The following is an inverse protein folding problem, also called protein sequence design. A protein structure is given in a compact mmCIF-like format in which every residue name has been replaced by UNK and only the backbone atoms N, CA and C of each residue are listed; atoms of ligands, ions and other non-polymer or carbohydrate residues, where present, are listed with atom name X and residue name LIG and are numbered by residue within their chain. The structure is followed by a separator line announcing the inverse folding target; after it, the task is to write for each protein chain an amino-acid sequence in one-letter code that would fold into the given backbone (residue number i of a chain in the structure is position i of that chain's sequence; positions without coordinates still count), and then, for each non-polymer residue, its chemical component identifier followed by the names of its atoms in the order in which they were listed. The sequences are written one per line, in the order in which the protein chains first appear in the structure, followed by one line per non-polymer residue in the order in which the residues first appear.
data_IF_135403726468
#
_entry.id   IF_135403726468
#
_cell.length_a   1.000
_cell.length_b   1.000
_cell.length_c   1.000
_cell.angle_alpha   90.00
_cell.angle_beta   90.00
_cell.angle_gamma   90.00
#
_symmetry.space_group_name_H-M   'P 1'
#
loop_
_entity.id
_entity.type
_entity.pdbx_description
1 polymer ?
#
# COMPACT_ATOMS: atom_id res chain seq x y z
N UNK A 1 1.56 3.27 -11.95
CA UNK A 1 2.26 2.20 -11.13
C UNK A 1 0.97 0.83 -11.05
N UNK A 2 1.42 -0.07 -10.92
CA UNK A 2 0.69 -1.24 -10.46
C UNK A 2 0.86 -1.38 -8.65
N UNK A 3 -0.69 -0.99 -8.81
CA UNK A 3 -1.17 -1.26 -7.32
C UNK A 3 -1.99 -1.98 -6.64
N UNK A 4 -1.69 -2.76 -5.42
CA UNK A 4 -1.95 -3.32 -4.97
C UNK A 4 -2.99 -2.88 -3.54
N UNK A 5 -4.19 -2.92 -3.64
CA UNK A 5 -5.33 -3.07 -2.64
C UNK A 5 -5.33 -4.09 -1.83
N UNK A 6 -5.65 -3.99 -0.13
CA UNK A 6 -6.03 -4.89 0.73
C UNK A 6 -6.89 -4.41 1.49
N UNK A 7 -7.96 -4.64 1.08
CA UNK A 7 -9.48 -3.76 1.87
C UNK A 7 -10.19 -5.09 2.10
N UNK A 8 -10.80 -5.62 2.50
CA UNK A 8 -11.94 -5.97 3.09
C UNK A 8 -13.79 -5.30 2.56
N UNK A 9 -13.76 -4.32 2.97
CA UNK A 9 -15.00 -3.54 2.73
C UNK A 9 -14.70 -3.13 1.12
N UNK A 10 -15.85 -3.54 -0.08
CA UNK A 10 -16.01 -3.55 -1.21
C UNK A 10 -16.29 -2.06 -1.53
N UNK A 11 -17.13 -1.24 -0.85
CA UNK A 11 -17.39 -0.08 -1.02
C UNK A 11 -16.17 0.60 -0.92
N UNK A 12 -15.13 0.81 -0.22
CA UNK A 12 -14.18 1.14 0.04
C UNK A 12 -13.30 1.12 -0.86
N UNK A 13 -12.56 -0.10 -1.14
CA UNK A 13 -12.07 -1.06 -1.96
C UNK A 13 -12.17 0.06 -3.62
N UNK A 14 -13.50 -0.43 -4.15
CA UNK A 14 -13.74 0.30 -5.52
C UNK A 14 -14.06 1.33 -5.40
N UNK A 15 -13.78 2.68 -4.45
CA UNK A 15 -13.73 3.88 -4.22
C UNK A 15 -12.01 4.18 -4.60
N UNK A 16 -11.09 3.46 -4.08
CA UNK A 16 -10.00 3.66 -4.39
C UNK A 16 -9.36 2.89 -5.78
N UNK A 17 -9.76 1.89 -6.31
CA UNK A 17 -9.59 1.73 -7.28
C UNK A 17 -9.82 2.65 -8.39
N UNK A 18 -11.08 2.76 -8.26
CA UNK A 18 -11.50 4.10 -9.20
C UNK A 18 -10.68 5.46 -9.46
N UNK A 19 -10.47 5.77 -8.24
CA UNK A 19 -9.68 7.16 -8.01
C UNK A 19 -7.78 7.07 -8.42
N UNK A 20 -7.88 5.69 -7.84
CA UNK A 20 -6.03 5.10 -8.68
C UNK A 20 -6.26 4.94 -10.22
N UNK A 21 -7.44 4.50 -10.95
CA UNK A 21 -7.58 4.50 -12.42
C UNK A 21 -7.32 5.94 -13.01
N UNK A 22 -8.28 7.09 -12.06
CA UNK A 22 -8.31 8.07 -12.94
C UNK A 22 -6.99 8.45 -13.09
N UNK A 23 -5.91 8.14 -12.02
CA UNK A 23 -4.67 9.03 -11.76
C UNK A 23 -3.75 8.22 -12.33
N UNK A 24 -4.28 6.93 -13.63
CA UNK A 24 -3.59 6.97 -14.61
C UNK A 24 -2.51 5.13 -13.73
N UNK A 25 -2.96 4.80 -12.21
CA UNK A 25 -2.73 3.19 -12.00
C UNK A 25 -3.42 2.19 -12.31
N UNK A 26 -2.86 1.06 -12.24
CA UNK A 26 -3.49 -0.08 -12.40
C UNK A 26 -3.94 -0.74 -11.20
N UNK A 27 -4.98 -0.73 -10.77
CA UNK A 27 -5.46 -1.08 -9.71
C UNK A 27 -5.60 -2.93 -9.44
N UNK A 28 -5.23 -3.60 -8.41
CA UNK A 28 -5.41 -4.93 -7.60
C UNK A 28 -5.90 -5.22 -6.44
N UNK A 29 -7.49 -5.91 -6.28
CA UNK A 29 -7.95 -5.46 -5.06
C UNK A 29 -7.90 -6.95 -4.40
N UNK A 30 -7.98 -7.57 -3.13
CA UNK A 30 -7.96 -8.43 -3.15
C UNK A 30 -8.66 -7.87 -1.03
N UNK A 31 -9.03 -9.16 -0.99
CA UNK A 31 -10.15 -8.61 0.36
C UNK A 31 -9.38 -9.59 1.50
N UNK A 32 -8.46 -9.66 1.69
CA UNK A 32 -7.55 -10.57 2.60
C UNK A 32 -5.98 -10.66 2.38
N UNK A 33 -5.99 -10.67 3.92
CA UNK A 33 -4.32 -10.57 3.91
C UNK A 33 -3.32 -12.12 2.89
N UNK A 34 -4.15 -13.10 3.24
CA UNK A 34 -3.91 -14.38 2.79
C UNK A 34 -3.23 -14.30 1.04
N UNK A 35 -4.70 -13.29 0.38
CA UNK A 35 -4.60 -13.18 -0.99
C UNK A 35 -3.55 -12.25 -1.32
N UNK A 36 -3.64 -11.43 -0.65
CA UNK A 36 -1.91 -10.31 -0.49
C UNK A 36 -1.14 -10.87 -0.72
N UNK A 37 -0.43 -11.95 0.09
CA UNK A 37 1.07 -12.60 -0.03
C UNK A 37 0.56 -13.39 -0.84
N UNK A 38 -0.04 -14.22 -1.27
CA UNK A 38 -0.31 -14.88 -2.29
C UNK A 38 0.21 -14.58 -4.06
N UNK A 39 -0.73 -13.26 -4.12
CA UNK A 39 0.15 -12.31 -5.64
C UNK A 39 1.47 -11.71 -5.17
N UNK A 40 1.67 -11.50 -4.18
CA UNK A 40 3.12 -10.91 -3.70
C UNK A 40 4.02 -12.13 -4.32
N UNK A 41 3.56 -13.18 -3.98
CA UNK A 41 4.61 -14.18 -4.11
C UNK A 41 4.74 -14.54 -5.58
N UNK A 42 3.65 -13.87 -6.66
CA UNK A 42 3.37 -14.48 -8.24
C UNK A 42 3.91 -13.20 -8.71
N UNK A 43 3.53 -12.02 -8.53
CA UNK A 43 4.19 -10.79 -9.14
C UNK A 43 4.58 -9.70 -8.24
N UNK A 44 5.40 -8.56 -8.77
CA UNK A 44 5.73 -7.48 -8.30
C UNK A 44 4.42 -6.51 -8.35
N UNK A 45 4.73 -5.74 -7.23
CA UNK A 45 3.53 -4.61 -7.41
C UNK A 45 5.00 -3.28 -6.81
N UNK A 46 4.62 -2.42 -6.92
CA UNK A 46 4.79 -0.92 -6.75
C UNK A 46 4.58 -0.20 -5.46
N UNK A 47 3.52 -0.44 -5.36
CA UNK A 47 2.71 0.30 -3.49
C UNK A 47 1.95 -0.95 -3.43
N UNK A 48 1.73 -1.21 -2.13
CA UNK A 48 0.55 -1.78 -1.29
C UNK A 48 0.23 -0.75 -0.37
N UNK A 49 -1.26 -0.75 -0.68
CA UNK A 49 -1.95 -0.05 -0.09
C UNK A 49 -2.80 -1.14 1.02
N UNK A 50 -2.70 -1.13 2.56
CA UNK A 50 -3.08 -2.30 3.30
C UNK A 50 -4.06 -1.49 4.27
N UNK A 51 -4.77 -2.29 4.26
CA UNK A 51 -6.30 -1.68 6.03
C UNK A 51 -5.26 -3.02 6.84
N UNK A 52 -5.61 -2.48 8.34
CA UNK A 52 -4.41 -3.06 9.37
C UNK A 52 -5.53 -3.68 9.97
N UNK A 53 -7.21 -3.93 9.50
CA UNK A 53 -8.15 -4.72 10.11
C UNK A 53 -9.33 -5.43 9.51
N UNK A 54 -8.03 -6.12 8.58
CA UNK A 54 -8.12 -7.27 7.93
C UNK A 54 -8.88 -8.68 8.32
N UNK A 55 -9.99 -9.38 7.79
CA UNK A 55 -10.33 -10.56 7.86
C UNK A 55 -9.26 -11.49 7.94
N UNK A 56 -9.02 -12.69 8.84
CA UNK A 56 -7.76 -13.44 8.98
C UNK A 56 -6.51 -12.89 9.67
N UNK A 57 -5.31 -12.41 8.70
CA UNK A 57 -4.61 -12.01 9.56
C UNK A 57 -4.46 -10.67 9.54
N UNK A 58 -3.69 -10.07 10.36
CA UNK A 58 -3.84 -8.44 10.46
C UNK A 58 -3.06 -7.77 8.99
N UNK A 59 -3.01 -6.37 8.53
CA UNK A 59 -2.47 -5.77 8.02
C UNK A 59 -0.77 -5.80 8.22
N UNK A 60 -0.34 -5.52 9.57
CA UNK A 60 0.87 -5.41 10.22
C UNK A 60 1.64 -6.89 9.82
N UNK A 61 1.49 -8.00 9.89
CA UNK A 61 1.60 -9.32 9.24
C UNK A 61 1.70 -9.40 8.16
N UNK A 62 1.52 -9.05 7.37
CA UNK A 62 1.30 -8.99 5.86
C UNK A 62 2.59 -7.87 5.38
N UNK A 63 2.58 -6.91 6.36
CA UNK A 63 3.84 -5.83 6.07
C UNK A 63 5.05 -6.34 6.42
N UNK A 64 4.53 -7.27 7.64
CA UNK A 64 6.22 -7.69 8.17
C UNK A 64 6.62 -8.89 7.36
N UNK A 65 5.33 -9.58 6.92
CA UNK A 65 6.26 -10.92 5.56
C UNK A 65 6.42 -9.76 4.62
N UNK A 66 6.25 -8.83 4.29
CA UNK A 66 7.12 -8.07 3.18
C UNK A 66 8.36 -7.80 3.17
N UNK A 67 8.47 -7.42 4.07
CA UNK A 67 9.82 -6.61 4.69
C UNK A 67 10.72 -7.99 4.97
N UNK A 68 10.31 -9.13 5.21
CA UNK A 68 11.45 -10.25 5.16
C UNK A 68 11.42 -10.60 4.09
N UNK A 69 10.74 -10.69 2.93
CA UNK A 69 10.95 -10.92 2.03
C UNK A 69 11.96 -10.29 0.71
N UNK A 70 13.36 -11.06 0.61
CA UNK A 70 13.76 -10.24 -0.38
C UNK A 70 13.44 -10.04 -1.42
N UNK A 71 12.81 -9.32 -2.26
CA UNK A 71 12.12 -8.57 -3.54
C UNK A 71 13.40 -8.37 -4.36
N UNK A 72 13.29 -8.38 -5.57
CA UNK A 72 14.45 -7.48 -5.93
C UNK A 72 14.12 -6.06 -5.92
N UNK A 73 12.72 -5.41 -6.35
CA UNK A 73 12.14 -4.12 -5.87
C UNK A 73 11.54 -4.54 -5.05
N UNK A 74 11.63 -4.15 -3.35
CA UNK A 74 10.32 -4.18 -2.43
C UNK A 74 9.06 -3.10 -3.25
N UNK A 75 7.80 -3.26 -2.69
CA UNK A 75 6.60 -2.13 -2.63
C UNK A 75 6.51 -1.27 -1.72
N UNK A 76 6.60 -0.37 -2.29
CA UNK A 76 6.05 1.05 -1.07
C UNK A 76 4.98 0.64 -0.24
N UNK A 77 5.05 0.44 0.82
CA UNK A 77 3.81 -0.33 1.92
C UNK A 77 3.44 1.28 2.84
N UNK A 78 2.13 1.03 2.51
CA UNK A 78 1.14 2.02 2.97
C UNK A 78 0.02 1.34 4.19
N UNK A 79 0.33 1.63 5.12
CA UNK A 79 -0.92 1.57 6.27
C UNK A 79 -2.21 2.33 6.03
N UNK A 80 -3.44 1.67 6.21
CA UNK A 80 -4.67 2.79 6.15
C UNK A 80 -5.52 2.08 7.69
N UNK A 81 -5.12 2.79 8.51
CA UNK A 81 -5.77 2.62 9.68
C UNK A 81 -6.42 3.41 9.98
N UNK A 82 -7.57 3.05 11.51
CA UNK A 82 -8.23 3.77 12.06
C UNK A 82 -8.32 3.97 13.05
N UNK A 83 -7.06 3.55 13.59
CA UNK A 83 -6.54 4.08 14.96
C UNK A 83 -4.80 4.50 15.13
N UNK A 84 -4.67 5.04 15.87
CA UNK A 84 -3.38 5.79 16.51
C UNK A 84 -2.45 4.71 16.74
N UNK A 85 -1.17 4.33 15.80
CA UNK A 85 -0.79 3.08 16.02
C UNK A 85 0.27 3.16 17.60
N UNK A 86 -0.29 2.00 18.23
CA UNK A 86 0.80 1.72 20.05
C UNK A 86 2.40 1.83 19.21
N UNK A 87 3.13 2.39 18.76
CA UNK A 87 4.32 2.05 19.43
C UNK A 87 5.11 1.42 18.53
N UNK A 88 4.49 0.50 18.23
CA UNK A 88 5.55 -0.40 17.60
C UNK A 88 5.74 -1.09 15.83
N UNK A 89 4.68 -0.20 14.92
CA UNK A 89 4.84 -0.88 13.77
C UNK A 89 5.49 0.32 12.74
N UNK A 90 5.77 1.36 13.65
CA UNK A 90 6.51 2.21 12.28
C UNK A 90 8.06 1.92 11.77
N UNK A 91 8.50 0.84 11.49
CA UNK A 91 9.11 0.34 10.53
C UNK A 91 8.77 -0.62 9.92
N UNK A 92 7.64 -1.35 9.33
CA UNK A 92 6.96 -2.18 8.57
C UNK A 92 6.15 -1.24 7.53
N UNK A 93 5.54 0.08 7.82
CA UNK A 93 4.46 0.66 6.92
C UNK A 93 6.38 2.10 6.62
N UNK A 94 5.69 2.31 5.61
CA UNK A 94 6.61 2.83 5.01
C UNK A 94 6.04 4.94 4.92
N UNK A 95 4.47 4.70 5.01
CA UNK A 95 3.54 5.88 5.41
C UNK A 95 2.52 5.24 6.24
N UNK A 96 2.07 5.80 6.97
CA UNK A 96 0.38 5.60 7.42
C UNK A 96 -0.55 6.43 7.05
N UNK A 97 -1.42 5.99 6.60
CA UNK A 97 -3.31 6.96 6.22
C UNK A 97 -4.30 6.65 6.64
N UNK A 98 -4.40 7.41 7.79
CA UNK A 98 -5.19 7.43 8.58
C UNK A 98 -6.98 7.66 8.47
N UNK A 99 -7.46 6.60 8.60
CA UNK A 99 -9.02 7.01 8.28
C UNK A 99 -9.70 7.84 9.45
N UNK A 100 -10.82 8.56 8.52
CA UNK A 100 -11.12 8.93 7.52
C UNK A 100 -9.75 9.95 6.82
N UNK A 101 -9.40 9.52 5.70
CA UNK A 101 -8.53 10.41 5.04
C UNK A 101 -8.65 11.11 3.62
N UNK A 102 -8.29 11.95 3.74
CA UNK A 102 -8.51 13.03 2.32
C UNK A 102 -8.04 12.57 1.15
N UNK A 103 -8.38 12.93 0.04
CA UNK A 103 -8.21 12.73 -1.26
C UNK A 103 -6.51 13.31 -1.40
N UNK A 104 -6.43 14.65 -0.76
CA UNK A 104 -4.85 14.65 -1.06
C UNK A 104 -3.77 14.10 -0.53
N UNK A 105 -4.50 13.74 0.86
CA UNK A 105 -3.34 13.00 1.60
C UNK A 105 -2.94 11.44 0.93
N UNK A 106 -4.32 11.07 0.27
CA UNK A 106 -3.95 9.76 -0.54
C UNK A 106 -2.99 9.74 -2.05
N UNK A 107 -3.33 11.29 -2.89
CA UNK A 107 -1.99 11.94 -3.52
C UNK A 107 -1.11 11.82 -3.51
N UNK A 108 -1.12 12.45 -2.11
CA UNK A 108 0.42 13.02 -1.66
C UNK A 108 1.36 11.50 -1.15
N UNK A 109 0.83 10.42 -0.79
CA UNK A 109 1.28 9.35 -0.78
C UNK A 109 1.54 8.09 -2.43
N UNK A 110 0.86 8.65 -3.00
CA UNK A 110 1.31 8.27 -4.59
C UNK A 110 2.42 8.96 -4.77
N UNK A 111 2.37 10.48 -4.79
CA UNK A 111 3.50 11.03 -4.99
C UNK A 111 4.74 10.68 -4.29
N UNK A 112 5.03 9.86 -2.91
CA UNK A 112 6.29 9.93 -2.52
C UNK A 112 6.31 8.37 -2.81
N UNK A 113 5.63 7.69 -2.91
CA UNK A 113 5.84 6.09 -3.62
C UNK A 113 6.61 6.29 -5.10
N UNK A 114 6.15 7.36 -5.95
CA UNK A 114 6.40 7.51 -6.97
C UNK A 114 8.34 8.00 -6.77
N UNK A 115 8.36 8.95 -6.57
CA UNK A 115 9.55 9.76 -6.07
C UNK A 115 10.55 8.85 -5.03
N UNK A 116 10.39 7.57 -4.59
CA UNK A 116 11.57 6.62 -4.16
C UNK A 116 12.06 5.62 -5.53
N UNK A 117 10.98 5.52 -6.59
CA UNK A 117 11.67 4.96 -7.61
C UNK A 117 12.62 5.74 -8.67
N UNK A 118 12.20 6.64 -8.32
CA UNK A 118 13.12 8.20 -9.62
C UNK A 118 14.35 8.74 -8.46
N UNK A 119 15.47 7.92 -7.88
CA UNK A 119 16.62 8.21 -7.48
C UNK A 119 17.58 8.47 -8.44
N UNK A 120 17.21 8.47 -10.16
CA UNK A 120 18.19 8.83 -11.40
C UNK A 120 17.72 9.83 -12.18
N UNK A 121 17.07 10.86 -11.93
CA UNK A 121 16.73 12.06 -12.95
C UNK A 121 16.50 13.54 -12.02
N UNK A 122 17.42 13.83 -11.26
CA UNK A 122 17.93 15.56 -11.33
C UNK A 122 18.78 16.05 -10.70
N UNK A 123 19.92 16.24 -11.07
CA UNK A 123 20.85 17.36 -10.76
C UNK A 123 22.01 17.41 -12.12
N UNK A 124 21.55 18.23 -12.22
CA UNK A 124 22.21 18.65 -13.81
C UNK A 124 21.47 19.77 -14.60
N UNK A 125 21.25 20.88 -13.86
CA UNK A 125 21.63 22.18 -14.15
C UNK A 125 21.63 23.26 -13.59
#
# INVERSE_FOLDING_TARGET
MDVLVVEDNDVVADSLAFLLDCYGHRTTLVEDGESALSLLGCRAFELVLLDENLPGIKGSAVARSIVNTPFADRPFIVSMTGDSDDGGLTRLFDVCLQKPFSLEALLQVIEDAQGCGDASTLLAA
#
